data_IF_878729210029
#
_entry.id   IF_878729210029
#
_cell.length_a   1.000
_cell.length_b   1.000
_cell.length_c   1.000
_cell.angle_alpha   90.00
_cell.angle_beta   90.00
_cell.angle_gamma   90.00
#
_symmetry.space_group_name_H-M   'P 1'
#
loop_
_entity.id
_entity.type
_entity.pdbx_description
1 polymer ?
#
# COMPACT_ATOMS: atom_id res chain seq x y z
N UNK A 1 19.74 0.75 -17.72
CA UNK A 1 19.59 -0.16 -18.22
C UNK A 1 17.47 0.09 -17.95
N UNK A 2 17.06 -0.01 -18.82
CA UNK A 2 15.63 0.29 -18.66
C UNK A 2 14.65 -1.33 -19.27
N UNK A 3 13.97 -1.17 -18.17
CA UNK A 3 12.86 -2.63 -18.37
C UNK A 3 11.21 -1.79 -19.28
N UNK A 4 11.29 -2.38 -20.13
CA UNK A 4 10.09 -1.62 -20.33
C UNK A 4 9.05 -3.41 -20.49
N UNK A 5 7.82 -2.72 -20.20
CA UNK A 5 6.62 -3.92 -19.80
C UNK A 5 5.32 -3.57 -20.90
N UNK A 6 5.05 -4.87 -21.83
CA UNK A 6 3.67 -4.43 -22.51
C UNK A 6 2.80 -4.53 -21.48
N UNK A 7 2.93 -5.12 -20.41
CA UNK A 7 1.69 -5.60 -19.71
C UNK A 7 2.11 -5.54 -18.31
N UNK A 8 1.16 -4.78 -17.13
CA UNK A 8 1.45 -5.03 -15.86
C UNK A 8 1.64 -6.26 -15.57
N UNK A 9 3.05 -6.16 -14.88
CA UNK A 9 3.03 -8.06 -13.96
C UNK A 9 2.37 -7.98 -12.75
N UNK A 10 1.38 -7.30 -12.45
CA UNK A 10 1.54 -7.36 -11.38
C UNK A 10 -0.08 -7.70 -10.95
N UNK A 11 -0.97 -8.39 -9.89
CA UNK A 11 -2.18 -8.00 -9.67
C UNK A 11 -2.96 -7.03 -9.50
N UNK A 12 -3.99 -6.65 -9.46
CA UNK A 12 -4.76 -4.83 -9.10
C UNK A 12 -4.36 -4.71 -7.65
N UNK A 13 -4.16 -5.20 -6.76
CA UNK A 13 -4.07 -4.88 -4.93
C UNK A 13 -2.60 -4.38 -5.44
N UNK A 14 -1.90 -5.10 -5.55
CA UNK A 14 -0.45 -4.72 -5.86
C UNK A 14 -0.18 -3.35 -6.66
N UNK A 15 -0.41 -3.33 -7.55
CA UNK A 15 -0.65 -2.53 -8.59
C UNK A 15 -1.06 -1.60 -8.35
N UNK A 16 -2.18 -1.10 -7.55
CA UNK A 16 -2.61 0.25 -7.11
C UNK A 16 -2.07 0.85 -6.01
N UNK A 17 -1.37 -0.63 -4.76
CA UNK A 17 -0.79 -0.16 -3.45
C UNK A 17 0.70 0.99 -4.49
N UNK A 18 1.41 0.03 -5.37
CA UNK A 18 2.48 0.80 -6.23
C UNK A 18 2.05 2.00 -6.85
N UNK A 19 1.04 2.80 -7.69
CA UNK A 19 0.53 3.51 -7.75
C UNK A 19 0.23 4.61 -6.87
N UNK A 20 -0.26 4.10 -5.74
CA UNK A 20 -0.48 4.96 -4.65
C UNK A 20 0.52 5.46 -4.45
N UNK A 21 1.89 4.91 -3.61
CA UNK A 21 3.08 4.72 -3.87
C UNK A 21 4.13 6.31 -4.37
N UNK A 22 4.06 5.65 -5.45
CA UNK A 22 4.47 6.52 -6.43
C UNK A 22 3.64 8.02 -6.42
N UNK A 23 2.43 8.54 -6.55
CA UNK A 23 1.81 9.49 -6.46
C UNK A 23 2.42 10.36 -5.28
N UNK A 24 2.52 9.56 -4.28
CA UNK A 24 2.94 10.25 -3.02
C UNK A 24 4.52 10.34 -3.18
N UNK A 25 5.31 9.98 -4.26
CA UNK A 25 6.67 10.11 -4.22
C UNK A 25 7.98 9.77 -3.52
N UNK A 26 7.15 7.92 -3.51
CA UNK A 26 7.96 7.27 -2.33
C UNK A 26 9.31 6.58 -2.92
N UNK A 27 9.26 6.33 -4.43
CA UNK A 27 10.36 5.91 -5.29
C UNK A 27 11.41 6.83 -5.18
N UNK A 28 11.54 7.54 -5.18
CA UNK A 28 12.90 8.32 -4.68
C UNK A 28 13.58 8.01 -3.99
N UNK A 29 13.04 7.41 -3.02
CA UNK A 29 14.00 6.91 -1.83
C UNK A 29 13.73 5.84 -1.33
N UNK A 30 12.80 5.09 -1.92
CA UNK A 30 12.05 3.27 -1.53
C UNK A 30 12.09 2.48 -3.07
N UNK A 31 12.37 1.41 -2.42
CA UNK A 31 12.77 0.48 -3.55
C UNK A 31 11.70 -1.20 -3.34
N UNK A 32 11.32 -1.52 -4.26
CA UNK A 32 10.27 -2.82 -4.29
C UNK A 32 11.12 -3.58 -4.00
N UNK A 33 11.14 -4.56 -3.13
CA UNK A 33 12.03 -6.01 -2.86
C UNK A 33 11.40 -6.80 -2.87
N UNK A 34 11.66 -7.97 -2.52
CA UNK A 34 11.34 -9.51 -2.21
C UNK A 34 10.68 -9.86 -2.64
N UNK A 35 9.62 -10.89 -3.16
CA UNK A 35 9.37 -11.71 -4.11
C UNK A 35 8.84 -11.14 -5.46
N UNK A 36 8.08 -9.95 -5.26
CA UNK A 36 7.46 -9.02 -6.49
C UNK A 36 8.81 -8.60 -7.49
N UNK A 37 9.57 -8.15 -7.72
CA UNK A 37 10.18 -7.52 -8.39
C UNK A 37 10.43 -8.78 -9.47
N UNK A 38 10.55 -10.44 -8.75
CA UNK A 38 10.57 -11.33 -9.38
C UNK A 38 9.78 -11.86 -10.81
N UNK A 39 8.84 -11.14 -10.47
CA UNK A 39 7.46 -10.95 -11.79
C UNK A 39 7.90 -11.13 -13.12
N UNK A 40 8.62 -9.04 -12.27
CA UNK A 40 9.56 -8.41 -13.89
C UNK A 40 10.66 -9.40 -14.60
N UNK A 41 11.46 -9.77 -14.27
CA UNK A 41 12.51 -10.71 -14.36
C UNK A 41 11.89 -11.86 -14.95
N UNK A 42 10.27 -12.49 -14.46
CA UNK A 42 10.20 -14.08 -15.05
C UNK A 42 9.80 -13.36 -16.33
N UNK A 43 9.09 -12.26 -16.77
CA UNK A 43 8.33 -11.67 -18.01
C UNK A 43 9.61 -11.63 -18.66
N UNK A 44 10.82 -11.01 -18.30
CA UNK A 44 11.77 -9.82 -18.78
C UNK A 44 12.75 -11.15 -19.61
N UNK A 45 13.60 -11.81 -18.42
CA UNK A 45 14.35 -12.69 -18.73
C UNK A 45 13.89 -14.34 -18.76
N UNK A 46 12.43 -14.44 -18.91
CA UNK A 46 12.43 -16.21 -18.20
C UNK A 46 12.50 -16.98 -17.61
N UNK A 47 12.94 -16.04 -15.94
CA UNK A 47 13.37 -16.66 -15.33
C UNK A 47 12.36 -17.40 -14.48
N UNK A 48 12.44 -18.68 -14.53
CA UNK A 48 11.06 -19.23 -13.47
C UNK A 48 11.23 -19.09 -11.92
N UNK A 49 10.68 -18.11 -11.57
CA UNK A 49 10.46 -17.90 -9.87
C UNK A 49 8.39 -18.51 -9.46
N UNK A 50 8.92 -19.59 -8.57
CA UNK A 50 7.84 -20.38 -8.18
C UNK A 50 6.98 -19.67 -6.44
N UNK A 51 7.74 -18.84 -6.09
CA UNK A 51 7.47 -18.24 -4.52
C UNK A 51 7.11 -17.00 -4.69
N UNK A 52 5.89 -16.60 -4.79
CA UNK A 52 5.08 -15.61 -4.65
C UNK A 52 5.03 -15.38 -2.85
N UNK A 53 5.24 -14.17 -2.23
CA UNK A 53 4.56 -14.69 -0.92
C UNK A 53 3.57 -13.27 -0.97
N UNK A 54 2.96 -13.62 0.37
CA UNK A 54 1.59 -12.22 0.22
C UNK A 54 1.96 -11.15 1.04
N UNK A 55 3.33 -10.94 1.33
CA UNK A 55 3.60 -9.42 1.77
C UNK A 55 4.18 -8.74 0.44
N UNK A 56 4.16 -7.45 0.62
CA UNK A 56 4.75 -6.56 0.11
C UNK A 56 5.83 -6.02 0.56
N UNK A 57 6.90 -6.51 0.03
CA UNK A 57 8.49 -5.62 0.77
C UNK A 57 8.77 -4.36 -0.04
N UNK A 58 9.18 -3.32 0.91
CA UNK A 58 9.73 -1.81 0.57
C UNK A 58 11.67 -1.97 1.38
N UNK A 59 12.56 -1.50 0.67
CA UNK A 59 13.88 -1.49 0.74
C UNK A 59 13.72 0.38 1.27
N UNK A 60 13.91 0.85 1.96
CA UNK A 60 13.83 2.47 2.36
C UNK A 60 15.22 2.51 2.81
N UNK A 61 15.99 3.75 2.17
CA UNK A 61 17.01 4.38 2.45
C UNK A 61 17.21 5.01 3.32
N UNK A 62 17.59 4.22 4.64
CA UNK A 62 17.61 4.72 5.90
C UNK A 62 17.76 6.02 6.16
N UNK A 63 16.65 6.58 7.21
CA UNK A 63 17.11 8.20 8.24
C UNK A 63 17.40 9.47 6.58
N UNK A 64 16.90 9.29 5.64
CA UNK A 64 16.34 10.37 4.92
C UNK A 64 15.42 10.90 5.47
N UNK A 65 15.15 12.36 6.28
CA UNK A 65 13.95 12.93 5.95
C UNK A 65 13.27 12.69 4.71
N UNK A 66 12.40 11.81 4.17
CA UNK A 66 11.88 12.12 3.17
C UNK A 66 10.80 13.71 3.31
N UNK A 67 11.50 14.23 1.89
CA UNK A 67 10.90 15.64 1.79
C UNK A 67 9.48 15.87 1.85
N UNK A 68 8.89 16.36 2.44
CA UNK A 68 7.55 16.30 2.95
C UNK A 68 6.67 16.45 2.28
N UNK A 69 6.46 14.63 1.78
CA UNK A 69 5.10 14.15 0.68
C UNK A 69 4.33 14.99 1.32
N UNK A 70 2.95 15.26 0.88
CA UNK A 70 1.50 15.69 0.97
C UNK A 70 0.99 14.74 2.13
N UNK A 71 1.31 13.37 2.13
CA UNK A 71 0.66 11.82 2.57
C UNK A 71 2.11 11.42 3.29
N UNK A 72 2.15 11.06 4.57
CA UNK A 72 3.07 10.13 5.28
C UNK A 72 2.52 8.75 4.83
N UNK A 73 3.64 7.69 4.71
CA UNK A 73 3.42 6.03 4.04
C UNK A 73 2.65 5.53 5.15
N UNK A 74 2.25 5.74 6.67
CA UNK A 74 1.46 5.27 7.50
C UNK A 74 -0.17 5.81 7.31
N UNK A 75 -0.22 7.13 7.06
CA UNK A 75 -1.67 7.66 6.25
C UNK A 75 -2.23 7.07 5.54
N UNK A 76 -1.30 7.12 4.12
CA UNK A 76 -1.31 5.74 3.30
C UNK A 76 -2.04 4.82 3.16
N UNK A 77 -0.79 4.32 4.36
CA UNK A 77 -1.49 2.72 4.47
C UNK A 77 -2.98 2.34 5.48
N UNK A 78 -3.04 3.57 6.20
CA UNK A 78 -4.44 3.31 6.94
C UNK A 78 -5.58 4.10 6.09
N UNK A 79 -5.79 4.78 5.17
CA UNK A 79 -7.03 5.02 4.13
C UNK A 79 -7.00 3.79 3.29
N UNK A 80 -5.52 3.00 2.72
CA UNK A 80 -6.16 1.98 2.35
C UNK A 80 -6.73 0.90 2.57
N UNK A 81 -6.97 0.88 4.51
CA UNK A 81 -7.73 0.14 4.91
C UNK A 81 -6.63 -0.82 6.25
N UNK A 82 -5.02 -0.46 5.54
CA UNK A 82 -4.36 -1.52 6.46
C UNK A 82 -4.14 -0.94 8.14
N UNK A 83 -3.65 -1.69 9.09
CA UNK A 83 -3.92 -1.57 10.54
C UNK A 83 -2.45 -2.02 10.96
N UNK A 84 -1.74 -0.86 11.57
CA UNK A 84 -0.31 -1.27 11.85
C UNK A 84 0.04 -2.03 12.91
N UNK A 85 0.77 -3.43 12.76
CA UNK A 85 1.18 -4.33 14.02
C UNK A 85 2.92 -3.98 14.30
N UNK A 86 2.72 -3.65 15.49
CA UNK A 86 4.37 -3.08 15.69
C UNK A 86 4.65 -4.43 16.80
N UNK A 87 5.50 -5.31 16.00
CA UNK A 87 6.69 -6.29 17.41
C UNK A 87 7.34 -5.33 17.73
N UNK A 88 7.18 -5.41 19.05
CA UNK A 88 8.06 -4.77 20.13
C UNK A 88 9.42 -5.15 20.23
N UNK A 89 9.84 -6.51 20.31
CA UNK A 89 10.96 -7.08 20.38
C UNK A 89 11.76 -7.30 19.17
N UNK A 90 11.13 -7.14 17.94
CA UNK A 90 12.09 -7.07 16.67
C UNK A 90 12.00 -5.34 16.08
N UNK A 91 11.15 -4.36 16.68
CA UNK A 91 11.15 -2.62 16.10
C UNK A 91 10.12 -3.10 14.75
N UNK A 92 9.73 -4.26 14.15
CA UNK A 92 9.37 -3.87 13.26
C UNK A 92 8.27 -4.07 13.09
N UNK A 93 7.70 -2.81 12.11
CA UNK A 93 6.37 -2.17 11.99
C UNK A 93 5.56 -3.18 10.28
N UNK A 94 4.31 -4.00 10.97
CA UNK A 94 3.83 -4.86 9.58
C UNK A 94 2.46 -4.39 9.57
N UNK A 95 2.33 -4.05 8.14
CA UNK A 95 0.75 -2.95 7.91
C UNK A 95 -0.13 -4.64 7.70
N UNK A 96 -0.99 -4.80 8.14
CA UNK A 96 -1.89 -6.04 7.74
C UNK A 96 -3.18 -5.32 7.45
N UNK A 97 -3.74 -5.93 6.11
CA UNK A 97 -5.39 -5.46 5.69
C UNK A 97 -6.05 -5.81 6.53
N UNK A 98 -7.57 -4.58 7.11
CA UNK A 98 -8.11 -5.00 7.57
C UNK A 98 -9.46 -5.44 7.37
N UNK A 99 -10.30 -6.09 8.06
CA UNK A 99 -11.56 -6.46 7.20
C UNK A 99 -12.30 -5.30 6.35
N UNK A 100 -12.44 -5.52 5.41
CA UNK A 100 -12.91 -4.33 4.48
C UNK A 100 -14.54 -3.41 5.09
N UNK A 101 -13.91 -2.41 5.89
CA UNK A 101 -14.87 -2.03 6.27
C UNK A 101 -15.62 -0.61 4.84
N UNK A 102 -17.09 -2.33 5.07
CA UNK A 102 -18.34 -1.33 3.78
C UNK A 102 -18.37 0.00 4.90
N UNK A 103 -18.71 0.69 3.90
CA UNK A 103 -18.94 2.36 4.33
C UNK A 103 -20.79 2.03 4.53
N UNK A 104 -21.46 1.84 5.54
CA UNK A 104 -22.52 1.99 5.69
C UNK A 104 -23.04 3.52 5.84
N UNK A 105 -23.31 3.89 4.31
CA UNK A 105 -24.06 5.37 4.49
C UNK A 105 -24.99 5.47 5.83
N UNK A 106 -24.22 6.76 6.59
CA UNK A 106 -25.42 7.33 7.68
C UNK A 106 -26.48 7.76 6.86
N UNK A 107 -27.87 7.32 6.73
CA UNK A 107 -28.76 7.88 6.62
C UNK A 107 -29.33 9.13 7.39
N UNK A 108 -29.29 10.29 7.24
CA UNK A 108 -29.28 11.54 8.35
C UNK A 108 -30.81 11.17 7.88
N UNK A 109 -32.12 11.54 9.18
CA UNK A 109 -33.47 11.25 9.36
C UNK A 109 -33.57 12.09 10.37
N UNK A 110 -33.71 13.32 9.75
CA UNK A 110 -34.26 14.39 10.64
C UNK A 110 -35.70 14.67 10.71
N UNK A 111 -36.48 14.62 12.48
CA UNK A 111 -37.18 15.05 12.87
C UNK A 111 -37.51 15.63 13.70
N UNK A 112 -37.59 16.98 14.57
CA UNK A 112 -37.55 16.97 15.64
C UNK A 112 -39.12 17.36 15.40
N UNK A 113 -40.16 16.65 17.12
CA UNK A 113 -41.37 17.26 17.28
C UNK A 113 -41.52 18.70 17.50
N UNK A 114 -42.21 19.42 16.99
CA UNK A 114 -42.65 20.76 17.38
C UNK A 114 -43.46 20.79 18.68
N UNK A 115 -43.26 21.59 19.64
CA UNK A 115 -43.99 21.74 20.56
C UNK A 115 -45.73 21.75 20.84
N UNK A 116 -46.29 21.28 21.41
CA UNK A 116 -47.70 22.10 21.34
C UNK A 116 -48.10 22.25 22.63
N UNK A 117 -48.85 23.56 22.33
CA UNK A 117 -49.44 25.11 22.79
C UNK A 117 -50.00 24.56 23.95
#
# INVERSE_FOLDING_TARGET
MEIILDRNPFPPQVSDLLKELCRIGFFPHGLLIGSWPMLIYTLHFTLQYGFATNDVDFAVHGAVKVPPSPEAIPELLERLGYEPITDYDTGIETFVQGPSRSSSSATVAGAAPSPLQ
#
